data_IF_454125542612
#
_entry.id   IF_454125542612
#
_cell.length_a   1.000
_cell.length_b   1.000
_cell.length_c   1.000
_cell.angle_alpha   90.00
_cell.angle_beta   90.00
_cell.angle_gamma   90.00
#
_symmetry.space_group_name_H-M   'P 1'
#
loop_
_entity.id
_entity.type
_entity.pdbx_description
1 polymer ?
#
# COMPACT_ATOMS: atom_id res chain seq x y z
N UNK A 1 -21.21 -4.12 19.32
CA UNK A 1 -20.18 -3.31 18.56
C UNK A 1 -19.34 -4.14 17.36
N UNK A 2 -19.21 -5.41 17.94
CA UNK A 2 -18.41 -6.40 17.03
C UNK A 2 -19.21 -6.39 15.52
N UNK A 3 -20.34 -6.63 15.34
CA UNK A 3 -21.17 -6.38 14.33
C UNK A 3 -20.87 -5.28 13.11
N UNK A 4 -20.59 -4.36 13.80
CA UNK A 4 -20.45 -2.79 13.02
C UNK A 4 -18.45 -2.15 12.55
N UNK A 5 -17.95 -3.36 13.34
CA UNK A 5 -16.53 -4.11 13.17
C UNK A 5 -16.58 -4.82 11.93
N UNK A 6 -17.23 -5.83 11.92
CA UNK A 6 -17.52 -6.68 11.13
C UNK A 6 -17.93 -6.11 9.19
N UNK A 7 -19.27 -5.43 9.50
CA UNK A 7 -19.59 -4.83 8.17
C UNK A 7 -18.48 -3.74 7.74
N UNK A 8 -17.64 -2.65 8.85
CA UNK A 8 -16.52 -2.23 8.21
C UNK A 8 -15.19 -3.00 7.25
N UNK A 9 -15.48 -4.77 8.08
CA UNK A 9 -14.32 -4.99 7.15
C UNK A 9 -14.83 -5.55 6.00
N UNK A 10 -15.90 -6.05 5.67
CA UNK A 10 -16.79 -6.38 4.47
C UNK A 10 -16.39 -5.18 3.60
N UNK A 11 -17.20 -4.00 3.72
CA UNK A 11 -16.78 -2.90 3.01
C UNK A 11 -15.44 -2.46 2.92
N UNK A 12 -14.27 -2.49 3.48
CA UNK A 12 -12.99 -2.64 2.93
C UNK A 12 -12.59 -3.32 2.04
N UNK A 13 -13.08 -5.01 2.25
CA UNK A 13 -12.56 -6.61 1.34
C UNK A 13 -13.23 -5.52 0.03
N UNK A 14 -15.15 -5.31 -0.19
CA UNK A 14 -15.52 -4.81 -0.91
C UNK A 14 -14.56 -3.51 -2.07
N UNK A 15 -14.38 -2.99 -1.23
CA UNK A 15 -14.00 -1.12 -1.81
C UNK A 15 -12.51 -2.15 -2.17
N UNK A 16 -11.80 -3.05 -1.77
CA UNK A 16 -10.04 -3.66 -2.35
C UNK A 16 -10.36 -4.07 -3.37
N UNK A 17 -11.33 -4.98 -3.72
CA UNK A 17 -12.24 -5.86 -4.78
C UNK A 17 -12.21 -5.02 -6.06
N UNK A 18 -13.07 -3.91 -6.12
CA UNK A 18 -13.82 -3.01 -7.13
C UNK A 18 -12.96 -2.28 -7.88
N UNK A 19 -11.39 -1.82 -7.06
CA UNK A 19 -10.61 -1.18 -7.79
C UNK A 19 -9.70 -2.15 -8.98
N UNK A 20 -9.31 -3.09 -8.28
CA UNK A 20 -8.52 -4.16 -9.88
C UNK A 20 -9.85 -4.39 -10.95
N UNK A 21 -11.09 -4.97 -10.06
CA UNK A 21 -12.48 -4.79 -11.45
C UNK A 21 -12.16 -3.50 -12.34
N UNK A 22 -12.15 -2.71 -11.37
CA UNK A 22 -12.13 -1.15 -12.46
C UNK A 22 -11.00 -1.23 -13.37
N UNK A 23 -9.86 -1.25 -12.85
CA UNK A 23 -8.99 -0.98 -13.95
C UNK A 23 -9.13 -2.04 -14.72
N UNK A 24 -8.87 -3.65 -14.47
CA UNK A 24 -9.22 -4.55 -15.48
C UNK A 24 -10.21 -4.17 -16.80
N UNK A 25 -11.47 -3.82 -16.41
CA UNK A 25 -12.48 -3.35 -17.22
C UNK A 25 -11.95 -2.18 -18.38
N UNK A 26 -11.07 -0.92 -17.42
CA UNK A 26 -10.71 -0.20 -18.45
C UNK A 26 -9.67 -0.51 -19.21
N UNK A 27 -8.33 -1.05 -19.08
CA UNK A 27 -7.42 -1.44 -19.73
C UNK A 27 -7.66 -2.79 -19.94
N UNK A 28 -8.28 -3.49 -20.18
CA UNK A 28 -8.27 -5.11 -20.73
C UNK A 28 -7.95 -5.18 -22.38
N UNK A 29 -8.64 -4.37 -22.72
CA UNK A 29 -8.57 -3.68 -24.35
C UNK A 29 -7.09 -3.70 -25.34
N UNK A 30 -6.30 -3.24 -23.95
CA UNK A 30 -4.83 -2.66 -24.53
C UNK A 30 -3.87 -4.09 -24.92
N UNK A 31 -3.32 -3.95 -25.93
CA UNK A 31 -2.71 -5.17 -26.80
C UNK A 31 -1.70 -5.93 -25.91
N UNK A 32 -0.99 -4.80 -24.87
CA UNK A 32 0.52 -5.54 -24.22
C UNK A 32 0.02 -5.16 -23.00
N UNK A 33 -1.57 -5.20 -22.35
CA UNK A 33 -2.54 -5.19 -20.86
C UNK A 33 -1.13 -6.20 -20.47
N UNK A 34 -1.47 -7.91 -20.49
CA UNK A 34 -0.70 -8.57 -19.63
C UNK A 34 0.95 -8.53 -19.69
N UNK A 35 1.57 -7.85 -19.84
CA UNK A 35 2.73 -8.03 -20.27
C UNK A 35 3.30 -6.23 -18.80
N UNK A 36 2.44 -5.49 -19.38
CA UNK A 36 2.70 -4.34 -18.69
C UNK A 36 2.12 -4.40 -16.90
N UNK A 37 1.18 -4.75 -16.70
CA UNK A 37 0.83 -6.09 -15.79
C UNK A 37 1.91 -6.37 -14.78
N UNK A 38 2.42 -7.66 -15.31
CA UNK A 38 3.53 -8.41 -14.96
C UNK A 38 4.97 -7.53 -14.62
N UNK A 39 4.93 -6.20 -15.06
CA UNK A 39 6.13 -5.07 -14.80
C UNK A 39 5.43 -4.44 -13.73
N UNK A 40 4.35 -4.36 -13.42
CA UNK A 40 3.61 -3.90 -12.38
C UNK A 40 3.79 -5.07 -10.77
N UNK A 41 4.07 -6.27 -11.72
CA UNK A 41 4.26 -7.32 -10.09
C UNK A 41 6.09 -7.09 -9.81
N UNK A 42 6.82 -6.94 -10.70
CA UNK A 42 8.19 -6.98 -10.74
C UNK A 42 8.35 -5.42 -9.75
N UNK A 43 7.69 -4.43 -10.50
CA UNK A 43 7.98 -3.30 -9.11
C UNK A 43 7.18 -3.71 -8.16
N UNK A 44 6.03 -4.14 -7.81
CA UNK A 44 6.04 -4.84 -6.11
C UNK A 44 7.02 -5.40 -5.41
N UNK A 45 7.52 -6.58 -6.11
CA UNK A 45 8.21 -7.23 -5.28
C UNK A 45 9.45 -6.91 -5.05
N UNK A 46 10.05 -5.92 -5.92
CA UNK A 46 10.93 -4.76 -5.33
C UNK A 46 11.03 -4.00 -4.52
N UNK A 47 9.67 -3.47 -4.15
CA UNK A 47 9.69 -2.37 -3.06
C UNK A 47 9.33 -3.29 -1.73
N UNK A 48 8.55 -4.81 -1.84
CA UNK A 48 8.62 -5.57 -0.21
C UNK A 48 9.74 -5.71 -0.40
N UNK A 49 10.80 -6.54 -1.43
CA UNK A 49 11.94 -6.90 -1.04
C UNK A 49 12.70 -6.19 -0.71
N UNK A 50 13.08 -4.38 -0.83
CA UNK A 50 13.63 -3.75 -0.12
C UNK A 50 13.02 -3.15 1.50
N UNK A 51 11.80 -3.01 1.19
CA UNK A 51 10.89 -3.16 2.56
C UNK A 51 11.57 -4.14 3.34
N UNK A 52 11.49 -5.45 3.18
CA UNK A 52 11.87 -6.60 4.46
C UNK A 52 13.09 -6.38 4.38
N UNK A 53 14.09 -6.38 3.75
CA UNK A 53 15.91 -6.77 3.76
C UNK A 53 15.57 -5.62 4.52
N UNK A 54 15.73 -4.13 4.51
CA UNK A 54 15.79 -3.27 5.41
C UNK A 54 14.61 -3.51 6.37
N UNK A 55 13.83 -3.58 6.74
CA UNK A 55 12.76 -3.83 7.69
C UNK A 55 13.06 -4.64 8.77
N UNK A 56 13.70 -5.64 8.55
CA UNK A 56 14.32 -7.21 9.13
C UNK A 56 15.55 -6.18 9.95
N UNK A 57 16.50 -5.81 9.42
CA UNK A 57 17.73 -5.59 10.31
C UNK A 57 17.70 -3.55 10.68
N UNK A 58 16.18 -3.09 10.71
CA UNK A 58 16.43 -1.63 11.56
C UNK A 58 16.03 -2.34 13.04
N UNK A 59 16.55 -1.46 13.74
CA UNK A 59 16.45 -1.31 14.92
C UNK A 59 15.29 -1.20 15.53
N UNK A 60 14.53 -1.71 16.08
CA UNK A 60 12.85 -1.02 16.84
C UNK A 60 13.39 0.08 18.06
N UNK A 61 13.02 1.15 17.45
CA UNK A 61 13.35 2.34 18.15
C UNK A 61 12.40 2.98 18.26
N UNK A 62 12.18 3.45 20.29
CA UNK A 62 10.77 4.43 19.83
C UNK A 62 10.88 6.12 20.02
N UNK A 63 9.81 6.43 19.75
CA UNK A 63 9.68 7.51 19.60
C UNK A 63 10.07 8.17 18.32
N UNK A 64 10.92 9.69 18.64
CA UNK A 64 11.49 10.45 17.16
C UNK A 64 12.27 9.76 16.61
N UNK A 65 12.95 9.06 17.51
CA UNK A 65 14.32 8.17 16.33
C UNK A 65 13.54 6.59 15.54
N UNK A 66 12.30 6.32 16.24
CA UNK A 66 11.60 5.48 15.66
C UNK A 66 10.57 5.55 14.13
N UNK A 67 10.08 7.46 14.72
CA UNK A 67 9.53 7.42 13.62
C UNK A 67 10.11 8.16 12.32
N UNK A 68 11.34 8.45 12.58
CA UNK A 68 12.49 8.77 11.38
C UNK A 68 12.89 7.64 10.38
N UNK A 69 13.29 6.59 11.54
CA UNK A 69 13.82 5.37 11.11
C UNK A 69 12.83 5.08 10.05
N UNK A 70 11.14 4.94 10.20
CA UNK A 70 10.04 4.49 9.21
C UNK A 70 10.27 5.55 8.04
N UNK A 71 10.22 6.77 8.42
CA UNK A 71 9.94 7.86 7.35
C UNK A 71 11.47 7.16 6.16
N UNK A 72 12.52 6.93 6.61
CA UNK A 72 13.79 6.72 5.75
C UNK A 72 13.57 5.09 5.49
N UNK A 73 13.20 4.38 5.81
CA UNK A 73 12.65 2.88 5.20
C UNK A 73 11.42 2.85 3.90
N UNK A 74 10.60 3.97 4.03
CA UNK A 74 9.49 4.42 3.15
C UNK A 74 10.63 5.05 2.60
N UNK A 75 11.53 5.82 2.07
CA UNK A 75 12.54 7.26 1.33
C UNK A 75 13.02 5.76 0.47
N UNK A 76 13.87 4.61 0.91
CA UNK A 76 14.37 3.93 0.39
C UNK A 76 13.45 2.80 -0.21
N UNK A 77 12.11 2.45 0.22
CA UNK A 77 11.43 1.82 -0.95
C UNK A 77 11.27 2.34 -1.83
N UNK A 78 10.41 3.94 -1.41
CA UNK A 78 10.05 4.26 -3.16
C UNK A 78 11.36 4.58 -4.13
N UNK A 79 12.61 4.65 -3.26
CA UNK A 79 13.82 4.74 -4.14
C UNK A 79 13.83 3.52 -4.94
N UNK A 80 13.48 2.35 -4.39
CA UNK A 80 13.50 0.63 -5.03
C UNK A 80 12.87 0.99 -5.89
N UNK A 81 11.57 1.07 -5.84
CA UNK A 81 10.48 1.04 -6.98
C UNK A 81 11.00 1.99 -8.17
N UNK A 82 11.46 3.51 -7.86
CA UNK A 82 12.33 4.34 -9.28
C UNK A 82 13.28 3.36 -9.32
N UNK A 83 14.28 3.03 -9.12
CA UNK A 83 15.59 2.14 -9.47
C UNK A 83 15.11 0.80 -10.18
N UNK A 84 14.25 0.12 -10.02
CA UNK A 84 13.32 -1.02 -10.45
C UNK A 84 12.83 -0.15 -11.85
N UNK A 85 11.89 0.68 -11.59
CA UNK A 85 11.69 1.15 -13.17
C UNK A 85 12.28 1.67 -14.36
N UNK A 86 13.68 2.10 -13.49
CA UNK A 86 15.10 2.55 -14.64
C UNK A 86 15.58 1.34 -15.07
N UNK A 87 15.45 0.47 -14.57
CA UNK A 87 16.10 -0.76 -14.81
C UNK A 87 15.05 -1.77 -15.82
N UNK A 88 14.05 -1.77 -15.57
CA UNK A 88 12.95 -2.18 -16.31
C UNK A 88 12.88 -1.46 -17.83
N UNK A 89 12.61 0.00 -17.72
CA UNK A 89 12.91 0.69 -18.86
C UNK A 89 14.24 0.82 -19.64
N UNK A 90 15.10 0.82 -19.16
CA UNK A 90 16.51 0.58 -19.71
C UNK A 90 16.97 -0.74 -20.47
N UNK A 91 16.34 -2.12 -19.39
CA UNK A 91 17.14 -3.39 -20.38
C UNK A 91 15.96 -4.18 -21.05
N UNK A 92 14.70 -3.93 -20.30
CA UNK A 92 13.58 -5.06 -20.93
C UNK A 92 12.69 -4.14 -21.76
N UNK A 93 12.24 -3.08 -21.83
CA UNK A 93 11.26 -2.36 -22.54
C UNK A 93 11.67 -1.87 -23.66
N UNK A 94 12.44 -2.62 -24.26
CA UNK A 94 12.93 -1.67 -25.60
C UNK A 94 11.98 -1.87 -27.33
N UNK A 95 11.26 -2.21 -27.27
CA UNK A 95 10.59 -2.23 -28.39
C UNK A 95 9.41 -2.28 -28.28
N UNK A 96 8.17 -2.23 -27.63
CA UNK A 96 6.94 -1.92 -27.53
C UNK A 96 6.49 -1.38 -26.58
N UNK A 97 5.51 -0.36 -26.23
CA UNK A 97 5.35 0.65 -24.78
C UNK A 97 4.11 0.67 -25.03
N UNK A 98 2.92 0.25 -24.40
CA UNK A 98 2.05 1.02 -24.90
C UNK A 98 2.11 2.22 -24.57
N UNK A 99 0.85 2.65 -24.56
CA UNK A 99 0.87 4.57 -24.17
C UNK A 99 0.67 5.04 -23.10
N UNK A 100 -0.16 3.42 -22.38
CA UNK A 100 -0.20 3.55 -20.78
C UNK A 100 0.28 2.59 -20.15
N UNK A 101 0.89 2.53 -20.24
CA UNK A 101 2.09 1.61 -19.58
C UNK A 101 2.42 2.12 -18.00
N UNK A 102 2.56 2.97 -17.75
CA UNK A 102 2.95 3.25 -16.20
C UNK A 102 1.41 3.33 -15.68
N UNK A 103 0.20 3.85 -16.40
CA UNK A 103 -1.15 3.41 -15.69
C UNK A 103 -1.39 1.28 -15.59
N UNK A 104 -0.55 1.01 -16.25
CA UNK A 104 -1.13 -0.41 -16.39
C UNK A 104 -0.38 -0.82 -15.28
N UNK A 105 1.12 -0.74 -15.40
CA UNK A 105 2.06 -0.93 -13.89
C UNK A 105 1.48 -0.59 -13.02
N UNK A 106 1.13 0.66 -12.96
CA UNK A 106 0.37 1.08 -11.20
C UNK A 106 -0.48 0.05 -10.87
N UNK A 107 -1.49 0.06 -11.88
CA UNK A 107 -2.41 -1.34 -11.77
C UNK A 107 -1.71 -2.86 -11.12
N UNK A 108 -1.09 -2.85 -11.84
CA UNK A 108 -0.63 -4.56 -11.57
C UNK A 108 0.15 -4.17 -9.95
N UNK A 109 1.37 -3.27 -9.57
CA UNK A 109 1.12 -2.82 -8.23
C UNK A 109 -0.06 -2.81 -7.29
N UNK A 110 -0.97 -2.29 -7.44
CA UNK A 110 -2.29 -2.26 -6.99
C UNK A 110 -2.93 -3.79 -6.27
N UNK A 111 -3.12 -4.21 -7.94
CA UNK A 111 -3.24 -5.41 -8.05
C UNK A 111 -2.80 -6.85 -6.63
N UNK A 112 -1.24 -6.59 -7.00
CA UNK A 112 -0.58 -7.69 -5.76
C UNK A 112 -1.06 -6.82 -4.97
N UNK A 113 -1.22 -5.66 -4.44
CA UNK A 113 -0.92 -5.12 -2.97
C UNK A 113 -2.44 -5.48 -2.75
N UNK A 114 -3.57 -5.34 -3.34
CA UNK A 114 -5.08 -6.15 -2.75
C UNK A 114 -4.98 -7.58 -2.67
N UNK A 115 -4.27 -8.51 -3.65
CA UNK A 115 -4.35 -9.74 -3.25
C UNK A 115 -3.62 -10.77 -1.78
N UNK A 116 -2.60 -9.33 -1.72
CA UNK A 116 -2.44 -9.85 -0.47
C UNK A 116 -2.38 -9.35 1.01
N UNK A 117 -3.26 -8.34 0.48
CA UNK A 117 -4.04 -7.65 1.84
C UNK A 117 -5.48 -8.62 1.80
N UNK A 118 -6.09 -9.19 1.38
CA UNK A 118 -7.42 -9.76 1.10
C UNK A 118 -7.18 -11.46 2.16
N UNK A 119 -5.70 -12.03 2.42
CA UNK A 119 -5.71 -13.07 3.36
C UNK A 119 -6.14 -12.09 5.28
N UNK A 120 -5.43 -11.35 5.01
CA UNK A 120 -5.54 -10.24 6.55
C UNK A 120 -6.79 -9.69 6.59
N UNK A 121 -7.55 -9.51 5.87
CA UNK A 121 -9.13 -9.06 6.29
C UNK A 121 -9.69 -10.26 6.63
N UNK A 122 -9.79 -11.13 5.23
CA UNK A 122 -10.36 -12.46 6.03
C UNK A 122 -9.83 -12.80 7.63
N UNK A 123 -8.75 -13.07 8.07
CA UNK A 123 -8.60 -13.56 9.38
C UNK A 123 -9.05 -12.39 10.21
N UNK A 124 -9.18 -11.03 9.81
CA UNK A 124 -9.59 -10.29 11.10
C UNK A 124 -11.34 -10.46 10.78
N UNK A 125 -12.13 -11.22 9.85
CA UNK A 125 -13.54 -11.10 10.02
C UNK A 125 -13.25 -12.64 10.58
N UNK A 126 -12.80 -13.48 10.23
CA UNK A 126 -12.67 -14.83 11.35
C UNK A 126 -12.87 -14.34 12.51
N UNK A 127 -11.88 -14.14 13.29
CA UNK A 127 -10.97 -13.64 14.67
C UNK A 127 -12.66 -12.86 15.35
N UNK A 128 -13.16 -11.82 14.18
CA UNK A 128 -13.89 -11.03 14.49
C UNK A 128 -15.67 -11.80 14.86
N UNK A 129 -15.83 -13.01 13.81
CA UNK A 129 -17.02 -14.28 13.82
C UNK A 129 -16.88 -14.85 14.99
N UNK A 130 -15.38 -15.22 15.58
CA UNK A 130 -15.17 -15.87 16.54
C UNK A 130 -15.38 -15.61 17.80
N UNK A 131 -14.39 -14.12 17.85
CA UNK A 131 -15.13 -13.26 19.28
C UNK A 131 -16.84 -13.50 19.71
N UNK A 132 -17.57 -12.76 18.65
CA UNK A 132 -18.80 -13.12 18.63
C UNK A 132 -19.28 -14.44 19.23
N UNK A 133 -18.94 -15.28 18.87
CA UNK A 133 -19.11 -16.75 19.20
C UNK A 133 -18.90 -17.45 20.68
N UNK A 134 -17.83 -16.34 20.99
CA UNK A 134 -17.56 -16.80 22.36
C UNK A 134 -16.91 -18.21 22.78
N UNK A 135 -16.36 -18.56 21.95
CA UNK A 135 -15.52 -19.94 22.28
C UNK A 135 -14.66 -20.37 21.33
N UNK A 136 -14.37 -19.76 20.38
CA UNK A 136 -13.06 -20.19 18.84
C UNK A 136 -11.59 -20.50 19.66
N UNK A 137 -11.18 -19.34 20.56
CA UNK A 137 -9.88 -19.29 21.26
C UNK A 137 -9.61 -20.27 22.65
N UNK A 138 -10.69 -20.23 23.37
CA UNK A 138 -10.85 -20.81 24.41
C UNK A 138 -10.90 -22.70 24.06
N UNK A 139 -11.81 -22.86 23.34
CA UNK A 139 -11.69 -24.43 22.33
C UNK A 139 -10.61 -24.86 21.82
N UNK A 140 -9.15 -23.89 21.75
CA UNK A 140 -8.10 -24.23 21.29
C UNK A 140 -7.02 -24.21 21.79
N UNK A 141 -6.74 -23.39 23.30
CA UNK A 141 -6.25 -22.88 24.33
C UNK A 141 -5.37 -23.91 24.55
N UNK A 142 -6.16 -25.12 24.64
CA UNK A 142 -5.30 -26.09 25.39
C UNK A 142 -4.66 -26.82 24.76
N UNK A 143 -4.81 -27.10 23.54
CA UNK A 143 -3.65 -27.66 22.49
C UNK A 143 -2.83 -26.85 22.20
N UNK A 144 -2.78 -26.06 22.60
CA UNK A 144 -1.67 -24.87 22.28
C UNK A 144 -0.31 -24.53 23.34
N UNK A 145 1.02 -24.11 22.90
CA UNK A 145 2.18 -24.31 24.34
C UNK A 145 1.96 -22.99 24.42
N UNK A 146 2.26 -22.68 25.64
CA UNK A 146 2.41 -21.16 26.56
C UNK A 146 2.60 -19.96 25.84
N UNK A 147 3.61 -20.46 24.94
CA UNK A 147 4.62 -19.42 24.16
C UNK A 147 3.57 -18.86 23.01
N UNK A 148 3.08 -20.11 22.28
CA UNK A 148 1.83 -19.79 21.76
C UNK A 148 0.77 -18.93 21.82
N UNK A 149 0.08 -19.55 23.11
CA UNK A 149 -1.06 -19.23 23.55
C UNK A 149 -0.67 -17.26 24.14
N UNK A 150 0.57 -16.97 24.40
CA UNK A 150 1.05 -15.90 24.77
C UNK A 150 0.75 -15.06 23.70
N UNK A 151 1.04 -15.26 22.77
CA UNK A 151 1.59 -14.56 21.09
C UNK A 151 -0.29 -14.15 20.84
N UNK A 152 -1.07 -15.37 21.01
CA UNK A 152 -2.45 -15.05 19.92
C UNK A 152 -3.39 -14.30 21.30
N UNK A 153 -2.82 -14.18 22.60
CA UNK A 153 -3.74 -13.35 23.56
C UNK A 153 -3.22 -11.85 23.04
N UNK A 154 -1.76 -11.63 22.91
CA UNK A 154 -1.12 -10.32 22.18
C UNK A 154 -1.94 -10.01 21.12
N UNK A 155 -1.85 -10.46 20.08
CA UNK A 155 -2.30 -10.66 19.23
C UNK A 155 -3.82 -10.28 19.21
N UNK A 156 -4.92 -10.99 20.22
CA UNK A 156 -6.14 -11.14 20.24
C UNK A 156 -6.48 -9.12 20.92
N UNK A 157 -5.72 -8.97 21.93
CA UNK A 157 -5.46 -7.88 22.54
C UNK A 157 -5.56 -6.41 21.60
N UNK A 158 -4.56 -6.68 20.54
CA UNK A 158 -4.22 -5.25 19.14
C UNK A 158 -5.73 -5.49 18.60
N UNK A 159 -6.07 -6.98 18.68
CA UNK A 159 -7.39 -6.75 18.02
C UNK A 159 -8.50 -6.32 18.65
N UNK A 160 -8.62 -6.38 19.69
CA UNK A 160 -9.86 -5.99 20.33
C UNK A 160 -9.69 -4.30 20.74
N UNK A 161 -8.73 -3.80 20.74
CA UNK A 161 -8.54 -2.65 20.10
C UNK A 161 -8.96 -1.13 19.40
N UNK A 162 -8.30 -2.23 17.97
CA UNK A 162 -8.75 -2.10 16.46
C UNK A 162 -10.17 -1.44 16.59
N UNK A 163 -10.61 -0.45 16.16
CA UNK A 163 -11.71 0.30 16.09
C UNK A 163 -12.21 0.14 15.03
N UNK A 164 -13.46 -0.28 14.62
CA UNK A 164 -14.33 0.22 13.11
C UNK A 164 -13.61 0.76 12.49
N UNK A 165 -13.37 2.24 12.62
CA UNK A 165 -13.06 3.04 11.59
C UNK A 165 -11.41 2.79 11.48
N UNK A 166 -10.87 2.40 11.73
CA UNK A 166 -9.19 1.92 11.79
C UNK A 166 -9.39 0.33 10.74
N UNK A 167 -10.11 -0.19 10.54
CA UNK A 167 -10.41 -1.24 9.89
C UNK A 167 -10.69 -0.97 7.90
N UNK A 168 -11.66 0.64 8.23
CA UNK A 168 -12.03 1.12 7.25
C UNK A 168 -10.64 1.60 6.69
N UNK A 169 -9.93 2.45 7.12
CA UNK A 169 -8.62 3.02 7.27
C UNK A 169 -7.45 2.25 6.56
N UNK A 170 -7.70 0.77 6.96
CA UNK A 170 -6.14 -0.20 6.51
C UNK A 170 -7.24 -0.63 4.64
N UNK A 171 -8.33 -0.92 4.37
CA UNK A 171 -8.66 -0.85 3.12
C UNK A 171 -8.29 0.10 2.30
N UNK A 172 -8.71 1.38 2.99
CA UNK A 172 -8.26 2.83 2.31
C UNK A 172 -6.85 3.05 1.88
N UNK A 173 -6.41 2.67 3.35
CA UNK A 173 -4.67 2.60 3.09
C UNK A 173 -3.65 2.09 2.00
N UNK A 174 -4.20 0.95 1.57
CA UNK A 174 -3.53 -0.05 0.24
C UNK A 174 -3.98 0.63 -0.88
N UNK A 175 -5.15 0.99 -1.23
CA UNK A 175 -5.85 2.03 -2.24
C UNK A 175 -5.05 3.63 -2.77
N UNK A 176 -4.84 4.40 -1.28
CA UNK A 176 -4.25 5.67 -1.80
C UNK A 176 -2.66 5.01 -1.76
N UNK A 177 -1.41 4.28 -1.38
CA UNK A 177 -0.60 3.77 -1.73
C UNK A 177 -0.17 3.38 -2.71
N UNK A 178 -1.39 2.57 -3.88
CA UNK A 178 -1.89 2.88 -4.92
C UNK A 178 -1.80 3.56 -6.17
N UNK A 179 -2.38 4.48 -6.05
CA UNK A 179 -2.53 6.06 -6.49
C UNK A 179 -1.03 6.71 -6.45
N UNK A 180 -0.33 6.62 -4.57
CA UNK A 180 0.44 7.45 -5.07
C UNK A 180 2.43 6.73 -5.44
N UNK A 181 1.90 5.27 -6.37
CA UNK A 181 2.73 4.43 -6.86
C UNK A 181 2.69 5.22 -8.26
N UNK A 182 1.09 5.13 -8.95
CA UNK A 182 0.70 5.56 -9.75
C UNK A 182 1.15 6.06 -10.71
N UNK A 183 1.10 7.30 -9.23
CA UNK A 183 1.35 8.94 -9.72
C UNK A 183 2.90 9.10 -9.66
N UNK A 184 4.27 8.05 -9.25
CA UNK A 184 5.15 8.53 -8.99
C UNK A 184 5.57 7.76 -10.43
N UNK A 185 4.87 6.74 -11.26
CA UNK A 185 5.47 6.19 -12.49
C UNK A 185 4.67 7.27 -13.43
N UNK A 186 3.25 8.06 -13.69
CA UNK A 186 3.36 9.28 -14.23
C UNK A 186 4.76 10.28 -14.39
N UNK A 187 5.28 10.77 -13.33
CA UNK A 187 6.06 11.68 -13.26
C UNK A 187 7.30 10.98 -14.14
N UNK A 188 7.79 9.46 -13.81
CA UNK A 188 8.75 9.22 -13.76
C UNK A 188 8.13 9.01 -15.43
N UNK A 189 7.88 8.33 -15.90
CA UNK A 189 7.66 8.39 -17.31
C UNK A 189 7.73 10.07 -17.83
N UNK A 190 7.04 11.16 -17.64
CA UNK A 190 6.97 12.51 -18.50
C UNK A 190 8.97 12.81 -18.39
N UNK A 191 9.11 12.58 -16.93
CA UNK A 191 10.76 13.42 -17.00
C UNK A 191 11.98 12.36 -17.56
N UNK A 192 11.37 11.23 -17.56
CA UNK A 192 12.32 10.63 -18.57
C UNK A 192 12.40 10.47 -20.10
N UNK A 193 11.29 11.00 -20.56
CA UNK A 193 11.00 11.34 -22.41
C UNK A 193 11.58 12.61 -22.59
N UNK A 194 11.49 13.41 -21.22
CA UNK A 194 11.75 15.01 -21.27
C UNK A 194 13.41 15.38 -21.51
N UNK A 195 13.87 13.60 -20.52
CA UNK A 195 15.46 13.93 -20.46
C UNK A 195 16.09 14.72 -19.03
N UNK A 196 14.91 14.94 -18.53
CA UNK A 196 15.30 15.46 -16.97
C UNK A 196 14.80 14.36 -15.68
N UNK A 197 15.48 13.74 -16.38
CA UNK A 197 15.40 12.22 -15.06
C UNK A 197 15.96 12.10 -13.85
N UNK A 198 16.87 12.89 -13.46
CA UNK A 198 17.21 13.65 -11.76
C UNK A 198 16.16 14.24 -11.07
N UNK A 199 15.25 15.17 -12.11
CA UNK A 199 14.08 15.91 -11.70
C UNK A 199 12.88 15.20 -11.13
N UNK A 200 12.78 14.20 -11.84
CA UNK A 200 11.39 12.98 -11.89
C UNK A 200 11.62 11.99 -10.86
N UNK A 201 13.11 11.62 -10.65
CA UNK A 201 13.52 10.49 -9.37
C UNK A 201 12.94 11.46 -8.12
N UNK A 202 13.58 12.61 -7.78
CA UNK A 202 13.30 13.35 -6.72
C UNK A 202 12.25 14.13 -6.56
N UNK A 203 11.23 13.79 -7.49
CA UNK A 203 9.67 14.33 -6.85
C UNK A 203 9.29 13.06 -6.93
N UNK A 204 9.18 11.91 -7.61
CA UNK A 204 8.79 10.46 -7.39
C UNK A 204 8.94 10.28 -6.19
N UNK A 205 10.23 10.15 -5.53
CA UNK A 205 10.97 10.14 -4.60
C UNK A 205 10.11 10.67 -3.23
N UNK A 206 10.27 11.67 -3.40
CA UNK A 206 9.73 13.09 -2.69
C UNK A 206 7.80 12.66 -2.41
N UNK A 207 7.10 12.54 -3.27
CA UNK A 207 5.62 12.14 -3.43
C UNK A 207 5.68 11.10 -2.06
N UNK A 208 6.42 9.87 -1.89
CA UNK A 208 6.26 8.57 -1.07
C UNK A 208 6.87 9.26 0.17
N UNK A 209 7.96 10.12 0.29
CA UNK A 209 7.85 10.34 1.51
C UNK A 209 6.84 11.54 2.16
N UNK A 210 6.61 12.25 1.70
CA UNK A 210 5.51 13.07 2.38
C UNK A 210 3.92 12.19 2.43
N UNK A 211 4.09 11.19 1.54
CA UNK A 211 2.55 10.18 1.79
C UNK A 211 2.90 9.74 3.20
N UNK A 212 4.10 9.12 3.64
CA UNK A 212 4.35 8.13 4.41
C UNK A 212 4.90 8.96 5.89
N UNK A 213 5.44 10.17 5.42
CA UNK A 213 5.84 11.13 6.49
C UNK A 213 4.74 11.41 7.25
N UNK A 214 3.26 12.02 6.62
CA UNK A 214 2.34 12.60 6.50
C UNK A 214 1.74 11.39 7.79
N UNK A 215 2.18 9.98 7.16
CA UNK A 215 1.33 8.88 7.84
C UNK A 215 1.33 8.45 9.64
N UNK A 216 2.82 9.04 9.37
CA UNK A 216 3.95 8.68 10.33
C UNK A 216 3.45 9.69 11.83
N UNK A 217 3.35 11.34 11.08
CA UNK A 217 2.67 12.43 11.92
C UNK A 217 1.37 12.52 12.34
N UNK A 218 1.03 11.91 11.58
CA UNK A 218 -0.79 11.47 12.11
C UNK A 218 -0.97 10.70 13.46
N UNK A 219 0.06 9.49 13.36
CA UNK A 219 0.15 8.52 14.40
C UNK A 219 1.15 9.22 15.86
N UNK A 220 2.19 9.60 15.17
CA UNK A 220 2.98 10.21 16.44
C UNK A 220 1.82 11.62 17.31
N UNK A 221 0.91 12.14 16.59
CA UNK A 221 -0.27 13.12 17.12
C UNK A 221 -1.64 12.46 17.73
N UNK A 222 -1.35 11.07 17.65
CA UNK A 222 -2.64 10.43 18.00
C UNK A 222 -4.07 10.59 17.55
N UNK A 223 -3.87 11.32 16.08
CA UNK A 223 -4.73 11.12 15.59
C UNK A 223 -5.89 10.69 15.25
N UNK A 224 -7.32 10.70 15.12
CA UNK A 224 -8.60 10.12 15.20
C UNK A 224 -8.13 9.66 13.60
N UNK A 225 -8.67 7.96 13.65
CA UNK A 225 -8.71 7.13 12.37
C UNK A 225 -9.14 8.16 11.31
N UNK A 226 -10.34 8.37 11.78
CA UNK A 226 -11.01 9.64 10.59
C UNK A 226 -10.73 10.63 9.96
N UNK A 227 -9.87 11.67 10.78
CA UNK A 227 -9.06 12.78 10.63
C UNK A 227 -7.74 12.35 9.51
N UNK A 228 -7.50 10.62 10.43
CA UNK A 228 -6.12 10.68 9.98
C UNK A 228 -6.21 10.23 8.70
N UNK A 229 -7.28 9.61 8.07
CA UNK A 229 -7.95 8.76 6.85
C UNK A 229 -8.25 9.90 5.84
N UNK A 230 -8.78 11.75 6.64
CA UNK A 230 -9.34 12.23 5.50
C UNK A 230 -8.38 12.86 4.82
N UNK A 231 -6.81 13.34 5.76
CA UNK A 231 -5.51 14.01 5.84
C UNK A 231 -5.00 12.81 4.63
N UNK A 232 -4.91 11.51 4.83
CA UNK A 232 -4.12 10.67 4.12
C UNK A 232 -4.97 11.21 2.57
N UNK A 233 -6.43 10.79 2.42
CA UNK A 233 -6.61 11.00 1.34
C UNK A 233 -6.83 12.41 0.27
N UNK A 234 -6.57 13.72 0.95
CA UNK A 234 -6.61 14.84 0.78
C UNK A 234 -5.32 15.18 0.20
N UNK A 235 -3.97 14.25 1.07
CA UNK A 235 -2.59 14.30 0.69
C UNK A 235 -2.71 13.43 -0.67
N UNK A 236 -3.14 12.23 -0.45
CA UNK A 236 -3.15 11.76 -1.62
C UNK A 236 -3.76 12.24 -3.39
N UNK A 237 -4.85 12.88 -3.56
CA UNK A 237 -5.52 13.94 -4.36
C UNK A 237 -4.36 14.79 -4.66
N UNK A 238 -3.63 15.70 -3.90
CA UNK A 238 -3.03 16.64 -4.12
C UNK A 238 -1.60 15.98 -4.85
N UNK A 239 -1.18 15.30 -4.35
CA UNK A 239 -0.14 14.59 -5.24
C UNK A 239 -0.93 13.95 -6.78
N UNK A 240 -1.98 13.18 -6.58
CA UNK A 240 -2.39 13.01 -7.66
C UNK A 240 -2.64 13.78 -8.82
N UNK A 241 -3.41 14.88 -8.13
CA UNK A 241 -3.65 16.34 -9.01
C UNK A 241 -2.31 16.85 -9.55
N UNK A 242 -1.13 17.06 -9.00
CA UNK A 242 -0.18 17.26 -9.50
C UNK A 242 0.58 16.47 -10.47
N UNK A 243 0.22 14.98 -10.36
CA UNK A 243 0.97 13.96 -11.14
C UNK A 243 -0.21 14.49 -12.80
N UNK A 244 -1.23 14.73 -12.46
CA UNK A 244 -2.41 14.68 -14.05
C UNK A 244 -2.21 16.29 -14.36
N UNK A 245 -1.64 17.01 -13.85
CA UNK A 245 -1.56 18.35 -14.35
C UNK A 245 0.08 18.46 -14.90
N UNK A 246 0.81 17.63 -14.99
CA UNK A 246 2.27 17.58 -14.79
C UNK A 246 2.21 16.52 -16.21
N UNK A 247 1.28 15.55 -16.65
CA UNK A 247 0.73 14.77 -17.55
C UNK A 247 0.40 15.18 -18.67
N UNK A 248 -1.19 16.08 -18.01
CA UNK A 248 -1.67 16.80 -19.16
C UNK A 248 -0.63 17.82 -19.75
N UNK A 249 0.27 18.63 -19.61
CA UNK A 249 1.22 19.48 -20.26
C UNK A 249 1.90 18.67 -21.33
N UNK A 250 1.87 17.49 -21.70
CA UNK A 250 2.52 16.92 -22.87
C UNK A 250 1.18 16.83 -23.87
#
# INVERSE_FOLDING_TARGET
>A
MTIFKIACQILSLLILIAIPVFYFVKFRKEKLFMKDVLWGFILYMAANLVRNLIGVNMPQMDGIVGSLMLILLWSLTGAGIVATYILLRKYLIKSEISKNDHLIMGFGFVFLNVVQSIPVHISYIMISISDMSGNGFDAVKNMLNTEDVAQVNLFLDQFRTITAAQFLEQGLAVLLLGLIVTSMLVILKKYFDTDQRNKGIGIAVGMMIVFQGIGILLLAVQANAILALVIRVLVTAGISYYAYKEYKTI
#
